data_IF_671240497642
#
_entry.id   IF_671240497642
#
_cell.length_a   1.000
_cell.length_b   1.000
_cell.length_c   1.000
_cell.angle_alpha   90.00
_cell.angle_beta   90.00
_cell.angle_gamma   90.00
#
_symmetry.space_group_name_H-M   'P 1'
#
loop_
_entity.id
_entity.type
_entity.pdbx_description
1 polymer ?
#
# COMPACT_ATOMS: atom_id res chain seq x y z
N UNK A 1 27.02 -12.89 5.52
CA UNK A 1 26.35 -13.20 4.94
C UNK A 1 24.87 -13.20 6.09
N UNK A 2 24.55 -12.01 5.93
CA UNK A 2 23.29 -11.47 6.99
C UNK A 2 21.88 -12.04 6.69
N UNK A 3 21.31 -12.25 5.19
CA UNK A 3 20.24 -13.01 4.45
C UNK A 3 19.56 -14.41 5.11
N UNK A 4 21.12 -15.35 5.13
CA UNK A 4 20.84 -16.60 5.07
C UNK A 4 20.18 -16.97 6.30
N UNK A 5 20.09 -16.30 7.71
CA UNK A 5 18.97 -16.82 8.67
C UNK A 5 17.55 -16.53 8.71
N UNK A 6 17.06 -15.80 7.43
CA UNK A 6 15.93 -15.67 7.37
C UNK A 6 15.52 -16.09 5.83
N UNK A 7 16.54 -16.83 4.96
CA UNK A 7 16.24 -17.06 3.63
C UNK A 7 16.39 -18.66 3.81
N UNK A 8 17.13 -19.84 4.89
CA UNK A 8 17.75 -20.72 4.63
C UNK A 8 16.33 -21.75 4.18
N UNK A 9 16.01 -22.52 3.36
CA UNK A 9 14.72 -23.33 3.17
C UNK A 9 13.99 -23.79 4.20
N UNK A 10 14.82 -24.70 5.42
CA UNK A 10 14.60 -25.11 6.82
C UNK A 10 13.45 -24.23 7.46
N UNK A 11 13.71 -22.56 7.78
CA UNK A 11 13.63 -21.75 8.08
C UNK A 11 12.75 -20.53 8.18
N UNK A 12 12.47 -20.53 6.54
CA UNK A 12 11.76 -19.61 5.64
C UNK A 12 10.32 -19.37 6.07
N UNK A 13 9.61 -20.80 6.21
CA UNK A 13 8.29 -21.03 6.89
C UNK A 13 7.71 -20.45 7.77
N UNK A 14 8.66 -20.67 8.78
CA UNK A 14 8.49 -19.99 10.10
C UNK A 14 9.24 -18.62 10.42
N UNK A 15 9.94 -17.87 9.57
CA UNK A 15 10.75 -16.80 9.89
C UNK A 15 9.54 -15.58 8.92
N UNK A 16 8.72 -15.95 7.72
CA UNK A 16 8.38 -14.92 6.84
C UNK A 16 6.59 -15.54 7.22
N UNK A 17 6.05 -14.59 6.59
CA UNK A 17 4.44 -14.50 6.24
C UNK A 17 4.57 -13.90 4.49
N UNK A 18 3.89 -14.78 3.62
CA UNK A 18 3.33 -14.38 2.46
C UNK A 18 2.43 -13.81 2.45
N UNK A 19 2.11 -12.20 2.52
CA UNK A 19 0.56 -11.83 2.41
C UNK A 19 -0.20 -12.13 1.22
N UNK A 20 -1.38 -12.18 0.81
CA UNK A 20 -2.71 -12.50 -0.26
C UNK A 20 -3.58 -11.78 0.61
N UNK A 21 -4.00 -10.26 -0.44
CA UNK A 21 -5.19 -9.87 -0.31
C UNK A 21 -6.35 -10.48 -0.29
N UNK A 22 -7.21 -10.34 0.52
CA UNK A 22 -8.15 -11.65 1.54
C UNK A 22 -7.89 -12.51 1.94
N UNK A 23 -6.67 -12.99 2.03
CA UNK A 23 -6.23 -14.45 2.70
C UNK A 23 -6.13 -13.98 4.21
N UNK A 24 -6.72 -15.16 5.27
CA UNK A 24 -5.86 -14.66 6.57
C UNK A 24 -4.42 -15.02 6.70
N UNK A 25 -4.13 -14.48 7.85
CA UNK A 25 -2.49 -14.14 7.95
C UNK A 25 -1.99 -15.32 8.45
N UNK A 26 -1.76 -16.00 7.91
CA UNK A 26 -0.90 -17.45 8.22
C UNK A 26 0.36 -17.68 7.83
N UNK A 27 1.16 -18.38 9.19
CA UNK A 27 2.78 -18.74 8.77
C UNK A 27 2.75 -19.63 9.46
N UNK A 28 4.04 -20.08 9.34
CA UNK A 28 4.06 -21.96 10.05
C UNK A 28 4.37 -22.75 8.45
N UNK A 29 5.46 -23.90 9.00
CA UNK A 29 5.28 -25.27 8.02
C UNK A 29 4.29 -25.38 7.94
N UNK A 30 3.65 -26.01 9.14
CA UNK A 30 2.39 -26.46 9.08
C UNK A 30 1.02 -25.68 9.42
N UNK A 31 1.59 -24.39 8.80
CA UNK A 31 -0.24 -23.25 9.19
C UNK A 31 -0.75 -23.04 10.37
N UNK A 32 0.50 -23.26 11.39
CA UNK A 32 -0.08 -23.58 12.89
C UNK A 32 -0.05 -22.11 13.52
N UNK A 33 0.51 -21.53 12.66
CA UNK A 33 0.59 -19.93 13.56
C UNK A 33 -0.17 -18.71 12.61
N UNK A 34 -0.69 -17.97 13.76
CA UNK A 34 -1.52 -16.36 12.88
C UNK A 34 -0.67 -14.95 13.35
N UNK A 35 -1.47 -13.98 12.68
CA UNK A 35 -1.85 -12.86 13.01
C UNK A 35 -2.79 -12.32 13.81
N UNK A 36 -2.79 -11.90 15.10
CA UNK A 36 -4.12 -10.75 15.85
C UNK A 36 -3.32 -9.78 15.66
N UNK A 37 -4.42 -8.84 16.16
CA UNK A 37 -4.56 -7.61 16.67
C UNK A 37 -4.59 -7.48 18.08
N UNK A 38 -3.99 -7.41 18.79
CA UNK A 38 -4.25 -7.12 20.14
C UNK A 38 -3.81 -5.67 20.93
N UNK A 39 -5.26 -4.88 20.34
CA UNK A 39 -5.49 -3.60 20.87
C UNK A 39 -4.84 -3.17 19.57
N UNK A 40 -3.47 -2.42 19.58
CA UNK A 40 -2.54 -1.74 18.80
C UNK A 40 -1.64 -2.40 18.74
N UNK A 41 -1.29 -3.43 18.62
CA UNK A 41 -0.14 -4.13 18.17
C UNK A 41 -0.40 -5.48 17.71
N UNK A 42 0.47 -6.06 16.52
CA UNK A 42 0.56 -7.18 16.13
C UNK A 42 1.08 -8.24 16.98
N UNK A 43 0.06 -8.85 16.90
CA UNK A 43 0.96 -10.20 17.91
C UNK A 43 1.33 -11.82 16.97
N UNK A 44 1.99 -12.39 17.20
CA UNK A 44 1.82 -14.11 16.60
C UNK A 44 1.27 -14.72 17.48
N UNK A 45 -0.16 -15.75 17.08
CA UNK A 45 -0.87 -16.40 17.82
C UNK A 45 -0.31 -18.09 17.36
N UNK A 46 -0.43 -19.22 18.07
CA UNK A 46 -0.64 -20.03 17.67
C UNK A 46 -2.22 -20.22 17.49
N UNK A 47 -2.78 -21.36 15.66
CA UNK A 47 -3.94 -21.40 16.18
C UNK A 47 -4.46 -22.34 16.90
N UNK A 48 -5.94 -23.00 17.72
CA UNK A 48 -5.51 -24.05 18.65
C UNK A 48 -5.29 -23.83 19.86
N UNK A 49 -4.28 -22.85 20.22
CA UNK A 49 -3.98 -22.85 21.50
C UNK A 49 -5.05 -21.61 22.40
N UNK A 50 -4.80 -21.50 23.58
CA UNK A 50 -5.61 -20.08 23.60
C UNK A 50 -7.24 -20.25 23.46
N UNK A 51 -7.51 -21.03 23.10
CA UNK A 51 -9.38 -20.81 22.54
C UNK A 51 -8.94 -20.11 21.29
N UNK A 52 -8.16 -19.50 20.39
CA UNK A 52 -8.11 -18.78 19.22
C UNK A 52 -8.25 -19.86 17.96
N UNK A 53 -9.03 -19.13 17.52
CA UNK A 53 -9.69 -19.93 16.10
C UNK A 53 -9.55 -18.81 15.00
N UNK A 54 -9.53 -20.30 13.71
CA UNK A 54 -9.25 -19.39 12.43
C UNK A 54 -10.04 -18.42 11.61
N UNK A 55 -10.69 -18.05 12.56
CA UNK A 55 -11.50 -16.65 12.50
C UNK A 55 -11.08 -15.94 13.52
N UNK A 56 -10.32 -15.84 14.15
CA UNK A 56 -9.82 -14.76 15.19
C UNK A 56 -8.43 -13.76 14.49
N UNK A 57 -7.86 -14.84 13.26
CA UNK A 57 -6.96 -14.40 12.46
C UNK A 57 -6.97 -13.18 11.58
N UNK A 58 -5.95 -12.26 11.61
CA UNK A 58 -6.73 -11.10 10.84
C UNK A 58 -6.12 -11.85 9.57
N UNK A 59 -7.39 -11.05 8.63
CA UNK A 59 -7.76 -11.15 6.95
C UNK A 59 -6.64 -9.84 6.03
N UNK A 60 -5.78 -10.34 5.63
CA UNK A 60 -5.17 -9.10 4.93
C UNK A 60 -5.78 -8.46 3.96
N UNK A 61 -6.10 -7.04 4.29
CA UNK A 61 -7.02 -5.99 2.99
C UNK A 61 -5.54 -5.26 2.26
N UNK A 62 -4.45 -5.54 1.81
CA UNK A 62 -3.85 -4.47 0.86
C UNK A 62 -4.10 -3.34 -0.03
N UNK A 63 -5.66 -3.27 -0.08
CA UNK A 63 -6.32 -2.45 -0.85
C UNK A 63 -7.20 -0.83 0.28
N UNK A 64 -6.67 -1.20 1.54
CA UNK A 64 -6.97 -0.91 3.00
C UNK A 64 -6.28 0.69 2.37
N UNK A 65 -7.43 1.97 2.49
CA UNK A 65 -6.74 2.65 2.52
C UNK A 65 -6.21 3.96 3.90
N UNK A 66 -6.60 3.21 4.81
CA UNK A 66 -5.98 3.23 6.07
C UNK A 66 -4.43 2.99 6.36
N UNK A 67 -3.22 3.31 5.74
CA UNK A 67 -2.03 2.46 6.09
C UNK A 67 -1.76 2.41 7.50
N UNK A 68 -2.70 2.32 8.47
CA UNK A 68 -1.76 2.17 9.49
C UNK A 68 -1.44 0.72 10.06
N UNK A 69 -2.47 -0.70 9.43
CA UNK A 69 -1.76 -1.87 9.25
C UNK A 69 -1.26 -2.13 8.64
N UNK A 70 -0.57 -1.53 7.51
CA UNK A 70 0.09 -1.74 6.31
C UNK A 70 1.53 -1.52 7.00
N UNK A 71 1.67 -0.35 7.90
CA UNK A 71 2.80 0.00 8.04
C UNK A 71 3.21 -0.63 9.35
N UNK A 72 2.36 -1.00 10.21
CA UNK A 72 2.72 -2.52 11.43
C UNK A 72 2.70 -3.56 10.69
N UNK A 73 2.48 -4.16 9.73
CA UNK A 73 3.24 -4.85 8.71
C UNK A 73 4.43 -5.36 7.92
N UNK A 74 5.15 -3.97 8.03
CA UNK A 74 5.99 -3.43 7.46
C UNK A 74 7.27 -3.51 8.15
N UNK A 75 7.18 -3.19 9.72
CA UNK A 75 7.63 -3.28 11.06
C UNK A 75 7.89 -3.74 11.36
N UNK A 76 7.38 -5.78 11.02
CA UNK A 76 7.63 -6.78 11.44
C UNK A 76 9.08 -7.26 11.70
N UNK A 77 9.40 -7.58 12.61
CA UNK A 77 11.48 -8.33 12.44
C UNK A 77 10.99 -9.28 13.12
N UNK A 78 12.00 -10.31 12.39
CA UNK A 78 12.26 -11.48 13.12
C UNK A 78 13.39 -11.16 14.70
N UNK A 79 13.48 -11.89 15.64
CA UNK A 79 12.40 -12.83 16.31
C UNK A 79 11.17 -12.78 17.07
N UNK A 80 10.85 -11.52 16.79
CA UNK A 80 9.19 -11.30 17.25
C UNK A 80 8.12 -11.45 16.81
N UNK A 81 8.31 -11.07 15.61
CA UNK A 81 7.41 -10.93 14.71
C UNK A 81 8.20 -12.06 13.25
N UNK A 82 7.65 -12.70 12.14
CA UNK A 82 7.55 -13.10 11.10
C UNK A 82 7.94 -12.14 10.08
N UNK A 83 8.48 -11.69 9.15
CA UNK A 83 9.05 -10.69 8.18
C UNK A 83 8.03 -11.16 7.32
N UNK A 84 6.88 -9.87 7.01
CA UNK A 84 6.06 -10.04 5.78
C UNK A 84 6.66 -10.17 4.48
N UNK A 85 5.97 -10.81 3.66
CA UNK A 85 6.72 -10.89 1.87
C UNK A 85 5.03 -10.86 1.04
N UNK A 86 5.42 -10.70 0.21
CA UNK A 86 4.08 -9.99 -0.79
C UNK A 86 3.98 -8.88 -1.05
N UNK A 87 2.36 -8.35 -1.27
CA UNK A 87 1.87 -7.40 -1.65
C UNK A 87 1.64 -7.25 -0.09
N UNK A 88 2.09 -5.83 0.58
CA UNK A 88 1.42 -5.25 1.74
C UNK A 88 0.47 -4.28 1.40
N UNK A 89 0.92 -3.18 0.41
CA UNK A 89 -0.26 -2.18 0.17
C UNK A 89 -0.37 -2.12 -1.40
N UNK A 90 -1.38 -2.11 -1.86
CA UNK A 90 -2.09 -1.70 -3.34
C UNK A 90 -3.03 -0.99 -3.01
N UNK A 91 -3.06 0.62 -3.05
CA UNK A 91 -4.20 1.18 -3.03
C UNK A 91 -3.99 2.08 -4.29
N UNK A 92 -5.56 2.39 -5.17
CA UNK A 92 -5.73 3.35 -5.64
C UNK A 92 -5.33 4.80 -5.31
N UNK A 93 -4.39 5.37 -5.69
CA UNK A 93 -4.27 6.99 -5.23
C UNK A 93 -3.91 8.09 -6.91
N UNK A 94 -4.11 8.97 -6.54
CA UNK A 94 -3.47 9.90 -7.78
C UNK A 94 -2.04 10.23 -7.71
N UNK A 95 -1.65 10.04 -8.97
CA UNK A 95 -0.13 10.31 -8.59
C UNK A 95 0.54 11.71 -8.93
N UNK A 96 1.45 12.01 -9.35
CA UNK A 96 1.26 13.55 -8.59
C UNK A 96 1.79 13.92 -10.17
N UNK A 97 1.73 13.09 -11.41
CA UNK A 97 1.71 13.38 -12.66
C UNK A 97 0.24 13.36 -12.97
N UNK A 98 -0.63 12.52 -12.65
CA UNK A 98 -1.97 12.46 -12.86
C UNK A 98 -2.49 13.77 -12.58
N UNK A 99 -2.28 14.06 -11.39
CA UNK A 99 -2.35 15.41 -10.41
C UNK A 99 -2.39 16.26 -11.81
N UNK A 100 -0.96 16.59 -11.99
CA UNK A 100 -0.79 18.14 -12.36
C UNK A 100 -1.31 17.92 -13.75
N UNK A 101 -1.62 17.12 -14.52
CA UNK A 101 -1.88 16.94 -15.83
C UNK A 101 -3.67 17.06 -15.67
N UNK A 102 -4.20 17.10 -15.04
CA UNK A 102 -5.52 17.38 -14.57
C UNK A 102 -5.56 18.94 -14.15
N UNK A 103 -4.80 19.39 -13.38
CA UNK A 103 -4.77 20.69 -13.28
C UNK A 103 -4.74 21.27 -14.35
N UNK A 104 -3.88 21.15 -15.35
CA UNK A 104 -3.12 21.72 -16.57
C UNK A 104 -4.32 21.65 -17.61
N UNK A 105 -5.34 20.23 -17.49
CA UNK A 105 -6.36 20.52 -18.37
C UNK A 105 -7.72 20.85 -17.94
N UNK A 106 -7.44 21.49 -16.59
CA UNK A 106 -8.78 22.81 -15.98
C UNK A 106 -8.54 23.78 -16.35
N UNK A 107 -6.96 24.27 -16.24
CA UNK A 107 -6.64 25.63 -16.93
C UNK A 107 -6.90 26.05 -18.18
N UNK A 108 -6.68 24.69 -19.23
CA UNK A 108 -6.64 25.13 -20.44
C UNK A 108 -7.92 25.10 -20.69
N UNK A 109 -9.19 24.47 -20.21
CA UNK A 109 -10.75 24.55 -20.26
C UNK A 109 -11.12 25.70 -19.86
N UNK A 110 -10.96 26.08 -18.83
CA UNK A 110 -11.15 27.31 -18.30
C UNK A 110 -11.14 28.38 -18.70
N UNK A 111 -9.74 28.49 -19.56
CA UNK A 111 -9.03 30.04 -20.15
C UNK A 111 -9.82 30.63 -21.23
N UNK A 112 -9.75 31.74 -21.38
CA UNK A 112 -10.98 32.72 -22.38
C UNK A 112 -9.62 32.18 -24.01
N UNK A 113 -8.32 32.29 -23.45
CA UNK A 113 -7.33 32.22 -24.50
C UNK A 113 -7.07 30.86 -25.16
N UNK A 114 -7.69 30.36 -26.14
CA UNK A 114 -7.31 29.20 -26.40
C UNK A 114 -6.47 29.59 -28.06
N UNK A 115 -6.32 30.22 -28.32
CA UNK A 115 -5.35 30.16 -29.61
C UNK A 115 -4.11 31.37 -29.46
N UNK A 116 -3.05 31.64 -30.53
CA UNK A 116 -2.49 32.23 -30.49
C UNK A 116 -2.80 34.20 -30.57
N UNK A 117 -3.86 34.05 -31.48
CA UNK A 117 -4.89 35.33 -32.18
C UNK A 117 -5.33 35.57 -30.81
N UNK A 118 -6.13 34.98 -29.75
CA UNK A 118 -6.75 35.20 -28.43
C UNK A 118 -5.77 35.69 -27.59
N UNK A 119 -4.55 35.25 -27.29
CA UNK A 119 -3.36 35.76 -26.65
C UNK A 119 -3.03 37.15 -27.18
N UNK A 120 -2.89 37.23 -28.52
CA UNK A 120 -2.23 38.34 -28.79
C UNK A 120 -3.79 39.86 -28.76
N UNK A 121 -4.67 39.21 -28.96
CA UNK A 121 -5.80 40.49 -28.80
C UNK A 121 -6.39 40.77 -27.56
N UNK A 122 -5.96 39.44 -26.25
CA UNK A 122 -6.25 39.70 -24.80
C UNK A 122 -5.91 41.10 -24.26
N UNK A 123 -4.85 41.31 -24.99
CA UNK A 123 -3.49 42.45 -24.66
C UNK A 123 -3.96 44.16 -24.63
N UNK A 124 -5.16 44.05 -25.64
CA UNK A 124 -5.72 45.43 -25.68
C UNK A 124 -4.88 46.70 -27.04
N UNK A 125 -3.39 45.96 -26.90
CA UNK A 125 -2.39 46.49 -28.05
C UNK A 125 -2.52 46.43 -29.53
N UNK A 126 -3.71 46.35 -29.79
CA UNK A 126 -3.77 46.06 -31.63
C UNK A 126 -4.58 46.77 -32.26
N UNK A 127 -3.76 47.21 -33.19
CA UNK A 127 -4.50 48.42 -34.71
C UNK A 127 -4.63 47.69 -36.06
N UNK A 128 -5.36 48.17 -36.69
CA UNK A 128 -6.33 47.82 -37.68
C UNK A 128 -5.15 48.73 -39.07
N UNK A 129 -4.32 48.07 -39.92
CA UNK A 129 -3.78 48.58 -40.75
C UNK A 129 -4.69 48.63 -42.16
N UNK A 130 -5.35 49.23 -42.75
CA UNK A 130 -5.64 49.50 -44.35
C UNK A 130 -4.94 49.93 -45.25
#
# INVERSE_FOLDING_TARGET
KTHSIISDREVRAERTIVLRHGEPMIFGKDRDKGLVLDGIRLKAVTIGQDGITQNDILVHNAEEQNHGLHMMLCEMEWPELPVALGIIRRVKDRTYDDMVRDQLTEVANNSEIHCMNDMLRSGGDTWIVE
#
